data_IF_501479453451
#
_entry.id   IF_501479453451
#
_cell.length_a   1.000
_cell.length_b   1.000
_cell.length_c   1.000
_cell.angle_alpha   90.00
_cell.angle_beta   90.00
_cell.angle_gamma   90.00
#
_symmetry.space_group_name_H-M   'P 1'
#
loop_
_entity.id
_entity.type
_entity.pdbx_description
1 polymer ?
#
# COMPACT_ATOMS: atom_id res chain seq x y z
N UNK A 1 -16.03 -22.74 9.28
CA UNK A 1 -15.12 -22.32 8.44
C UNK A 1 -14.13 -21.80 8.39
N UNK A 2 -13.08 -22.22 7.64
CA UNK A 2 -11.63 -21.49 8.04
C UNK A 2 -11.39 -20.50 6.66
N UNK A 3 -11.32 -19.43 7.38
CA UNK A 3 -11.03 -18.36 6.82
C UNK A 3 -9.34 -18.12 6.38
N UNK A 4 -8.81 -18.48 6.76
CA UNK A 4 -7.62 -18.29 6.73
C UNK A 4 -7.08 -19.03 4.80
N UNK A 5 -7.71 -19.73 4.14
CA UNK A 5 -7.48 -19.66 2.69
C UNK A 5 -8.15 -18.48 2.16
N UNK A 6 -9.02 -17.58 2.90
CA UNK A 6 -9.55 -16.27 1.86
C UNK A 6 -8.40 -15.41 2.31
N UNK A 7 -8.15 -15.08 3.77
CA UNK A 7 -7.26 -13.86 3.98
C UNK A 7 -5.39 -14.12 4.07
N UNK A 8 -5.30 -15.70 3.59
CA UNK A 8 -3.54 -16.03 3.42
C UNK A 8 -3.11 -14.48 3.51
N UNK A 9 -1.80 -14.72 4.29
CA UNK A 9 -0.95 -13.56 4.02
C UNK A 9 0.25 -14.14 2.94
N UNK A 10 0.52 -12.76 2.69
CA UNK A 10 1.40 -13.51 0.80
C UNK A 10 3.35 -12.42 1.52
N UNK A 11 3.97 -13.18 1.02
CA UNK A 11 5.19 -12.44 1.63
C UNK A 11 6.14 -12.04 0.17
N UNK A 12 6.55 -11.07 0.27
CA UNK A 12 7.53 -10.39 -0.82
C UNK A 12 8.74 -9.74 -0.42
N UNK A 13 9.67 -9.29 -1.15
CA UNK A 13 11.22 -9.34 -0.72
C UNK A 13 10.87 -7.57 -1.00
N UNK A 14 11.49 -6.98 -0.13
CA UNK A 14 11.76 -5.29 -0.59
C UNK A 14 13.54 -5.36 -0.11
N UNK A 15 14.44 -4.70 -1.28
CA UNK A 15 15.48 -4.45 -1.04
C UNK A 15 16.39 -5.82 -0.20
N UNK A 16 16.28 -7.03 0.18
CA UNK A 16 16.57 -8.36 0.33
C UNK A 16 16.25 -8.09 1.80
N UNK A 17 15.04 -8.02 2.32
CA UNK A 17 14.48 -8.12 3.43
C UNK A 17 12.92 -8.69 3.34
N UNK A 18 12.55 -9.26 3.60
CA UNK A 18 11.37 -10.38 3.57
C UNK A 18 10.10 -9.66 4.36
N UNK A 19 9.02 -9.19 3.90
CA UNK A 19 8.16 -8.48 4.61
C UNK A 19 6.93 -9.28 4.11
N UNK A 20 5.52 -9.79 5.25
CA UNK A 20 4.52 -10.40 5.08
C UNK A 20 3.49 -9.14 4.95
N UNK A 21 2.52 -9.58 3.59
CA UNK A 21 1.25 -8.62 3.84
C UNK A 21 0.13 -9.31 3.73
N UNK A 22 -0.46 -8.76 4.45
CA UNK A 22 -2.27 -9.12 4.62
C UNK A 22 -3.27 -8.38 3.99
N UNK A 23 -4.24 -8.98 3.83
CA UNK A 23 -5.45 -8.38 3.45
C UNK A 23 -5.94 -7.50 3.98
N UNK A 24 -6.55 -6.60 3.71
CA UNK A 24 -6.78 -5.65 5.28
C UNK A 24 -8.55 -5.61 4.98
N UNK A 25 -9.11 -5.80 6.46
CA UNK A 25 -10.34 -5.85 6.17
C UNK A 25 -11.21 -4.97 5.73
N UNK A 26 -12.42 -5.34 5.49
CA UNK A 26 -13.21 -4.60 4.54
C UNK A 26 -13.79 -2.85 4.96
N UNK A 27 -13.74 -2.35 6.12
CA UNK A 27 -13.95 -1.37 6.64
C UNK A 27 -12.32 -0.41 6.35
N UNK A 28 -11.53 -0.79 6.78
CA UNK A 28 -10.19 -0.04 7.00
C UNK A 28 -9.79 -0.50 5.20
N UNK A 29 -10.12 -1.14 4.94
CA UNK A 29 -9.90 -1.33 3.23
C UNK A 29 -10.42 0.07 2.71
N UNK A 30 -11.67 0.59 2.63
CA UNK A 30 -12.72 1.16 2.35
C UNK A 30 -12.24 2.52 2.27
N UNK A 31 -11.87 2.97 3.54
CA UNK A 31 -11.37 4.22 4.63
C UNK A 31 -10.20 4.60 3.76
N UNK A 32 -9.05 3.34 3.56
CA UNK A 32 -7.78 3.60 2.82
C UNK A 32 -7.98 4.17 1.67
N UNK A 33 -9.04 2.83 0.76
CA UNK A 33 -9.32 3.12 -0.86
C UNK A 33 -9.88 4.59 -0.67
N UNK A 34 -10.16 5.36 -0.22
CA UNK A 34 -10.76 6.26 -0.18
C UNK A 34 -9.77 7.19 -0.35
N UNK A 35 -9.09 7.19 0.47
CA UNK A 35 -7.92 8.30 0.80
C UNK A 35 -6.47 8.26 -0.51
N UNK A 36 -6.65 6.61 -0.82
CA UNK A 36 -5.71 6.61 -2.13
C UNK A 36 -6.44 7.03 -3.44
N UNK A 37 -7.63 6.63 -3.41
CA UNK A 37 -8.33 7.59 -4.61
C UNK A 37 -8.09 8.75 -4.88
N UNK A 38 -8.14 9.76 -3.68
CA UNK A 38 -8.38 11.08 -3.49
C UNK A 38 -6.48 11.60 -3.80
N UNK A 39 -5.94 10.98 -3.27
CA UNK A 39 -4.53 11.03 -3.95
C UNK A 39 -3.86 10.90 -5.21
N UNK A 40 -4.37 9.48 -5.82
CA UNK A 40 -4.58 9.67 -7.30
C UNK A 40 -4.77 10.50 -7.80
N UNK A 41 -6.56 11.14 -7.65
CA UNK A 41 -7.39 12.04 -8.21
C UNK A 41 -6.22 13.54 -8.42
N UNK A 42 -5.76 13.87 -7.15
CA UNK A 42 -5.12 14.51 -7.03
C UNK A 42 -4.21 15.07 -7.73
N UNK A 43 -3.13 14.22 -7.69
CA UNK A 43 -1.69 14.45 -7.98
C UNK A 43 -1.35 13.01 -9.14
N UNK A 44 -2.50 12.54 -9.25
CA UNK A 44 -2.11 11.16 -10.16
C UNK A 44 -1.39 9.96 -10.04
N UNK A 45 -0.61 9.02 -10.45
CA UNK A 45 0.01 7.61 -10.00
C UNK A 45 0.62 8.16 -8.92
N UNK A 46 1.79 9.51 -9.05
CA UNK A 46 2.71 9.73 -8.00
C UNK A 46 2.22 10.32 -6.39
N UNK A 47 0.62 9.86 -6.50
CA UNK A 47 0.18 10.78 -5.54
C UNK A 47 0.09 9.48 -4.56
N UNK A 48 0.38 7.93 -4.57
CA UNK A 48 0.84 7.30 -3.97
C UNK A 48 1.48 7.23 -3.75
N UNK A 49 2.54 7.37 -3.66
CA UNK A 49 3.92 8.47 -2.73
C UNK A 49 3.84 8.77 -1.99
N UNK A 50 2.93 9.83 -1.89
CA UNK A 50 2.62 10.85 -0.97
C UNK A 50 0.90 11.17 -0.33
N UNK A 51 0.77 9.93 0.28
CA UNK A 51 -0.24 9.46 1.39
C UNK A 51 0.03 10.40 2.46
N UNK A 52 -1.04 10.73 3.28
CA UNK A 52 -0.99 11.23 4.31
C UNK A 52 -0.14 10.48 5.29
N UNK A 53 0.43 10.61 6.29
CA UNK A 53 1.29 9.26 7.36
C UNK A 53 0.19 8.71 7.66
N UNK A 54 -0.94 9.12 8.68
CA UNK A 54 -1.82 8.33 9.08
C UNK A 54 -2.45 7.53 8.06
N UNK A 55 -2.48 7.38 7.07
CA UNK A 55 -3.36 6.42 6.07
C UNK A 55 -2.12 5.44 5.46
N UNK A 56 -0.18 5.53 5.67
CA UNK A 56 0.86 4.46 5.47
C UNK A 56 1.01 3.93 6.66
N UNK A 57 0.54 4.79 7.70
CA UNK A 57 0.13 3.81 8.99
C UNK A 57 -0.63 2.74 9.03
N UNK A 58 -1.77 3.20 8.72
CA UNK A 58 -2.70 2.39 8.64
C UNK A 58 -2.85 1.13 7.98
N UNK A 59 -2.32 1.49 6.50
CA UNK A 59 -1.76 0.47 5.99
C UNK A 59 -0.73 -0.96 5.95
N UNK A 60 0.93 -0.07 6.98
CA UNK A 60 1.59 -0.97 7.45
C UNK A 60 1.40 -1.73 8.46
N UNK A 61 0.37 -1.13 9.58
CA UNK A 61 -0.75 -2.01 10.14
C UNK A 61 -0.99 -3.59 9.75
N UNK A 62 -1.26 -3.59 8.73
CA UNK A 62 -1.03 -5.09 8.00
C UNK A 62 -0.07 -5.75 7.36
N UNK A 63 1.41 -5.22 7.69
CA UNK A 63 2.84 -5.78 7.25
C UNK A 63 3.20 -6.07 8.46
N UNK A 64 4.11 -6.40 8.43
CA UNK A 64 5.18 -7.31 8.99
C UNK A 64 6.33 -7.52 8.38
N UNK A 65 7.62 -7.30 8.70
CA UNK A 65 9.00 -7.65 8.61
C UNK A 65 9.51 -8.98 9.01
N UNK A 66 9.95 -9.92 8.38
CA UNK A 66 10.12 -11.01 9.35
C UNK A 66 11.48 -11.41 9.00
N UNK A 67 11.89 -11.31 10.05
CA UNK A 67 13.25 -11.23 10.44
C UNK A 67 13.67 -12.51 11.06
N UNK A 68 14.05 -13.65 10.59
CA UNK A 68 14.84 -14.95 11.22
C UNK A 68 13.59 -15.34 11.83
N UNK A 69 12.63 -15.57 11.88
CA UNK A 69 11.03 -16.22 12.02
C UNK A 69 10.53 -15.20 12.69
N UNK A 70 10.96 -14.10 13.51
CA UNK A 70 10.32 -13.12 14.36
C UNK A 70 9.62 -11.92 13.08
N UNK A 71 8.10 -11.90 13.28
CA UNK A 71 7.28 -10.94 12.61
C UNK A 71 7.73 -9.67 13.90
N UNK A 72 7.26 -8.96 12.59
CA UNK A 72 7.66 -7.16 13.55
C UNK A 72 6.75 -6.00 12.86
N UNK A 73 5.78 -6.38 13.50
CA UNK A 73 4.44 -5.15 12.70
C UNK A 73 4.45 -3.85 12.75
N UNK A 74 5.05 -3.06 12.17
CA UNK A 74 5.36 -1.60 11.83
C UNK A 74 4.17 -0.43 12.18
N UNK A 75 3.22 -0.79 13.37
CA UNK A 75 1.94 -0.25 14.16
C UNK A 75 2.51 1.18 15.05
N UNK A 76 3.33 1.27 15.22
CA UNK A 76 3.76 2.54 15.85
C UNK A 76 4.68 2.93 15.57
N UNK A 77 4.71 4.39 15.76
CA UNK A 77 6.21 5.66 15.38
C UNK A 77 7.44 4.75 15.81
N UNK A 78 7.43 4.22 16.80
CA UNK A 78 8.88 3.88 17.30
C UNK A 78 9.12 2.53 16.32
N UNK A 79 8.39 1.34 16.38
CA UNK A 79 8.60 0.45 15.03
C UNK A 79 8.89 0.61 13.62
N UNK A 80 7.63 2.00 13.39
CA UNK A 80 8.31 1.92 11.78
C UNK A 80 9.48 3.05 11.96
N UNK A 81 10.22 3.25 12.64
CA UNK A 81 11.27 4.12 12.75
C UNK A 81 12.66 2.93 12.97
N UNK A 82 12.33 2.20 14.29
CA UNK A 82 13.32 0.55 13.72
C UNK A 82 13.02 0.20 12.74
N UNK A 83 12.09 -0.09 12.12
CA UNK A 83 12.04 -1.04 10.54
C UNK A 83 12.74 -0.07 9.43
N UNK A 84 12.11 1.06 9.49
CA UNK A 84 12.34 1.96 8.45
C UNK A 84 13.65 3.19 8.73
N UNK A 85 14.19 2.83 9.40
CA UNK A 85 15.11 4.30 9.62
C UNK A 85 16.66 4.40 8.51
N UNK A 86 16.83 5.07 7.91
CA UNK A 86 17.14 5.41 7.05
C UNK A 86 16.95 4.33 5.58
N UNK A 87 15.50 3.81 5.61
CA UNK A 87 15.31 3.51 4.70
C UNK A 87 13.68 3.67 4.17
N UNK A 88 13.29 4.73 3.85
CA UNK A 88 12.29 5.35 3.66
C UNK A 88 11.86 4.96 2.42
N UNK A 89 12.79 4.85 1.43
CA UNK A 89 12.37 3.96 0.13
C UNK A 89 11.72 2.16 0.60
N UNK A 90 12.05 1.96 1.27
CA UNK A 90 11.15 0.62 1.38
C UNK A 90 9.77 0.78 1.90
N UNK A 91 9.67 1.74 2.73
CA UNK A 91 8.21 1.82 3.44
C UNK A 91 7.51 2.40 2.25
N UNK A 92 7.74 3.17 1.27
CA UNK A 92 7.28 3.78 0.19
C UNK A 92 7.40 2.30 -0.69
N UNK A 93 7.84 1.56 -0.82
CA UNK A 93 7.81 -0.05 -1.99
C UNK A 93 6.79 -0.56 -0.72
N UNK A 94 6.34 -1.17 0.51
CA UNK A 94 5.54 -1.78 0.66
C UNK A 94 4.60 -0.87 0.89
N UNK A 95 4.19 0.45 0.93
CA UNK A 95 2.86 0.53 0.89
C UNK A 95 2.25 0.34 -0.81
N UNK A 96 3.23 0.68 -1.53
CA UNK A 96 2.51 0.84 -2.97
C UNK A 96 2.17 -1.07 -2.96
N UNK A 97 3.30 -2.00 -2.50
CA UNK A 97 2.93 -3.30 -2.49
C UNK A 97 1.40 -3.13 -2.17
N UNK A 98 1.03 -3.02 -0.55
CA UNK A 98 -0.41 -3.11 -0.28
C UNK A 98 -1.06 -2.49 -0.94
N UNK A 99 -1.16 -1.42 -1.35
CA UNK A 99 -1.84 -0.82 -2.38
C UNK A 99 -2.18 -1.70 -3.86
N UNK A 100 -0.90 -2.45 -4.26
CA UNK A 100 -1.55 -2.93 -5.34
C UNK A 100 -2.05 -4.77 -5.01
N UNK A 101 -1.61 -5.17 -3.59
CA UNK A 101 -2.58 -6.56 -3.06
C UNK A 101 -4.30 -6.15 -2.88
N UNK A 102 -4.36 -5.28 -2.14
CA UNK A 102 -5.62 -5.02 -1.57
C UNK A 102 -6.29 -3.99 -3.14
N UNK A 103 -6.22 -3.64 -3.67
CA UNK A 103 -6.91 -2.87 -4.60
C UNK A 103 -6.20 -2.36 -6.08
N UNK A 104 -5.82 -3.88 -6.64
CA UNK A 104 -5.39 -4.19 -7.52
C UNK A 104 -6.57 -3.89 -9.27
N UNK A 105 -8.00 -3.21 -8.56
CA UNK A 105 -8.60 -2.68 -9.29
C UNK A 105 -8.29 -1.28 -9.72
N UNK A 106 -7.87 -0.47 -8.61
CA UNK A 106 -6.98 0.75 -9.10
C UNK A 106 -5.38 0.96 -9.74
N UNK A 107 -5.13 -0.14 -9.83
CA UNK A 107 -3.68 -0.21 -10.36
C UNK A 107 -3.92 -0.88 -11.91
N UNK A 108 -4.98 -1.92 -12.32
CA UNK A 108 -5.10 -2.58 -13.50
C UNK A 108 -6.62 -2.50 -13.71
N UNK A 109 -7.29 -1.98 -13.26
CA UNK A 109 -9.24 -2.06 -13.14
C UNK A 109 -9.38 -0.95 -14.45
N UNK A 110 -10.90 -0.39 -13.86
CA UNK A 110 -11.51 0.43 -14.59
C UNK A 110 -11.38 2.08 -14.19
N UNK A 111 -10.98 1.80 -13.18
CA UNK A 111 -10.86 3.24 -12.36
C UNK A 111 -9.25 4.07 -12.76
N UNK A 112 -8.68 3.12 -12.43
CA UNK A 112 -7.20 3.56 -12.83
C UNK A 112 -6.79 3.93 -14.41
N UNK A 113 -7.54 2.89 -15.06
CA UNK A 113 -7.70 3.21 -16.57
C UNK A 113 -8.27 4.58 -17.07
N UNK A 114 -9.13 5.04 -16.65
CA UNK A 114 -9.99 6.21 -17.07
C UNK A 114 -9.35 7.55 -16.48
N UNK A 115 -8.17 7.38 -15.18
CA UNK A 115 -7.65 8.20 -14.57
C UNK A 115 -6.48 8.37 -15.69
N UNK A 116 -6.02 7.58 -15.98
CA UNK A 116 -4.37 7.68 -17.02
C UNK A 116 -5.11 7.90 -18.43
N UNK A 117 -6.35 7.60 -18.98
CA UNK A 117 -6.70 8.39 -20.05
C UNK A 117 -7.48 9.34 -20.00
N UNK A 118 -7.51 10.10 -18.86
CA UNK A 118 -8.41 11.48 -18.16
C UNK A 118 -7.35 12.20 -18.34
N UNK A 119 -6.27 11.77 -17.96
CA UNK A 119 -4.58 12.66 -17.82
C UNK A 119 -4.16 13.25 -19.29
N UNK A 120 -3.98 11.91 -19.85
CA UNK A 120 -3.39 11.56 -21.27
C UNK A 120 -4.54 12.90 -22.48
N UNK A 121 -5.70 12.73 -21.75
CA UNK A 121 -6.64 13.40 -22.83
C UNK A 121 -6.10 14.65 -22.68
N UNK A 122 -6.18 15.51 -21.51
CA UNK A 122 -5.36 16.70 -21.42
C UNK A 122 -4.25 17.04 -21.72
N UNK A 123 -3.16 15.93 -21.42
CA UNK A 123 -1.96 16.26 -22.05
C UNK A 123 -2.00 16.57 -23.38
N UNK A 124 -2.88 16.06 -24.24
CA UNK A 124 -2.73 16.05 -25.50
C UNK A 124 -3.54 16.97 -25.99
N UNK A 125 -4.67 17.79 -24.99
CA UNK A 125 -5.15 19.16 -25.97
C UNK A 125 -4.69 19.99 -25.80
N UNK A 126 -3.26 20.42 -24.41
CA UNK A 126 -2.55 21.31 -24.60
C UNK A 126 -1.91 21.79 -25.62
#
# INVERSE_FOLDING_TARGET
MDYSKFIEPKTIDINGRTFVVSKIPAIDALRIHNDVCKAISDSGLIGMTMLPFDVEKSILNYTALDSDGVKICPNTDQLINDVFKGKIQDLKELVIAMVRENFDFLMTGTLLEKLVAQEGAMGSDS
#
